data_IF_196881008325
#
_entry.id   IF_196881008325
#
_cell.length_a   1.000
_cell.length_b   1.000
_cell.length_c   1.000
_cell.angle_alpha   90.00
_cell.angle_beta   90.00
_cell.angle_gamma   90.00
#
_symmetry.space_group_name_H-M   'P 1'
#
loop_
_entity.id
_entity.type
_entity.pdbx_description
1 polymer ?
#
# COMPACT_ATOMS: atom_id res chain seq x y z
N UNK A 1 23.79 -13.58 10.72
CA UNK A 1 23.91 -12.43 9.47
C UNK A 1 23.37 -13.17 8.58
N UNK A 2 21.91 -12.32 7.91
CA UNK A 2 21.46 -12.49 6.09
C UNK A 2 22.20 -11.90 5.15
N UNK A 3 21.75 -12.75 4.35
CA UNK A 3 22.51 -12.25 3.38
C UNK A 3 21.81 -10.73 2.03
N UNK A 4 21.34 -9.94 3.18
CA UNK A 4 20.62 -8.87 2.56
C UNK A 4 20.99 -7.74 1.51
N UNK A 5 22.24 -7.96 1.24
CA UNK A 5 22.75 -7.47 0.13
C UNK A 5 22.90 -7.76 -0.88
N UNK A 6 22.39 -9.62 -1.02
CA UNK A 6 22.48 -10.37 -2.16
C UNK A 6 20.63 -10.54 -2.47
N UNK A 7 20.26 -10.26 -1.40
CA UNK A 7 18.18 -10.51 -1.87
C UNK A 7 18.13 -9.00 -2.14
N UNK A 8 18.91 -7.83 -1.92
CA UNK A 8 18.30 -6.18 -2.50
C UNK A 8 18.86 -5.95 -3.90
N UNK A 9 20.16 -6.64 -4.44
CA UNK A 9 20.80 -6.76 -5.69
C UNK A 9 20.15 -7.45 -6.78
N UNK A 10 19.19 -8.92 -5.97
CA UNK A 10 17.97 -9.53 -6.65
C UNK A 10 16.90 -8.98 -6.63
N UNK A 11 16.46 -7.66 -6.04
CA UNK A 11 15.55 -7.35 -6.44
C UNK A 11 15.08 -6.23 -7.61
N UNK A 12 13.86 -7.12 -8.39
CA UNK A 12 13.77 -5.46 -9.58
C UNK A 12 13.26 -4.91 -8.87
N UNK A 13 13.49 -3.27 -9.63
CA UNK A 13 12.69 -2.15 -9.62
C UNK A 13 11.40 -2.37 -9.68
N UNK A 14 10.31 -1.68 -8.21
CA UNK A 14 8.42 -1.72 -8.64
C UNK A 14 8.71 -0.11 -8.68
N UNK A 15 7.35 -0.07 -9.57
CA UNK A 15 7.20 1.31 -9.85
C UNK A 15 5.60 1.57 -9.64
N UNK A 16 5.12 2.14 -8.82
CA UNK A 16 3.61 2.69 -8.60
C UNK A 16 2.86 2.27 -9.84
N UNK A 17 2.23 1.57 -10.01
CA UNK A 17 0.98 1.03 -11.56
C UNK A 17 0.92 -0.25 -12.03
N UNK A 18 2.47 -0.62 -11.62
CA UNK A 18 3.10 -1.79 -12.84
C UNK A 18 2.39 -2.88 -12.24
N UNK A 19 2.40 -4.21 -13.11
CA UNK A 19 2.07 -5.33 -12.53
C UNK A 19 3.28 -5.66 -11.74
N UNK A 20 3.00 -6.37 -10.65
CA UNK A 20 4.01 -6.69 -10.07
C UNK A 20 4.63 -8.07 -10.14
N UNK A 21 5.81 -7.76 -10.37
CA UNK A 21 7.15 -9.09 -10.77
C UNK A 21 6.72 -10.78 -10.38
N UNK A 22 6.37 -10.47 -9.38
CA UNK A 22 5.71 -12.02 -8.83
C UNK A 22 5.06 -11.33 -7.30
N UNK A 23 4.13 -12.21 -6.72
CA UNK A 23 3.18 -12.08 -5.15
C UNK A 23 4.04 -12.00 -4.16
N UNK A 24 3.68 -11.96 -2.53
CA UNK A 24 4.03 -11.19 -1.78
C UNK A 24 4.42 -12.81 -1.27
N UNK A 25 3.97 -13.71 -1.41
CA UNK A 25 3.83 -15.17 -1.17
C UNK A 25 5.44 -15.58 -1.59
N UNK A 26 5.05 -15.76 -3.23
CA UNK A 26 6.85 -15.81 -3.88
C UNK A 26 8.06 -15.14 -3.26
N UNK A 27 7.72 -13.93 -2.90
CA UNK A 27 8.62 -12.99 -2.49
C UNK A 27 9.31 -13.86 -0.89
N UNK A 28 8.07 -14.14 -0.46
CA UNK A 28 8.29 -14.35 1.44
C UNK A 28 9.40 -15.97 0.67
N UNK A 29 9.22 -16.42 0.07
CA UNK A 29 9.30 -18.32 -0.15
C UNK A 29 10.96 -18.22 -1.15
N UNK A 30 11.08 -17.05 -1.44
CA UNK A 30 12.36 -16.59 -1.96
C UNK A 30 13.02 -16.47 -0.54
N UNK A 31 12.84 -15.40 0.17
CA UNK A 31 13.64 -14.80 0.78
C UNK A 31 13.63 -16.09 2.63
N UNK A 32 12.88 -17.30 2.50
CA UNK A 32 12.84 -18.24 3.28
C UNK A 32 14.23 -18.65 3.95
N UNK A 33 14.82 -18.73 2.94
CA UNK A 33 16.60 -19.63 2.97
C UNK A 33 17.42 -18.78 3.53
N UNK A 34 17.30 -17.36 3.36
CA UNK A 34 18.62 -15.85 3.07
C UNK A 34 18.22 -15.35 4.32
N UNK A 35 16.89 -15.11 4.75
CA UNK A 35 16.53 -14.62 6.18
C UNK A 35 16.63 -15.10 7.68
N UNK A 36 17.21 -14.66 8.98
CA UNK A 36 17.04 -14.52 10.00
C UNK A 36 15.23 -15.03 10.42
N UNK A 37 15.13 -15.90 11.40
CA UNK A 37 13.72 -16.06 12.16
C UNK A 37 13.44 -14.71 12.12
N UNK A 38 14.04 -13.27 13.07
CA UNK A 38 13.53 -12.69 13.42
C UNK A 38 13.64 -11.42 11.98
N UNK A 39 13.82 -11.46 10.95
CA UNK A 39 13.78 -10.77 10.00
C UNK A 39 12.79 -11.56 9.24
N UNK A 40 12.23 -13.05 9.38
CA UNK A 40 11.52 -13.29 8.28
C UNK A 40 9.84 -13.08 9.34
N UNK A 41 9.88 -12.63 10.95
CA UNK A 41 9.00 -12.09 11.39
C UNK A 41 8.53 -11.10 11.49
N UNK A 42 9.70 -10.08 11.22
CA UNK A 42 9.30 -8.54 10.31
C UNK A 42 8.90 -8.63 9.02
N UNK A 43 9.33 -9.13 8.47
CA UNK A 43 8.49 -8.92 7.32
C UNK A 43 6.84 -9.79 7.03
N UNK A 44 6.67 -11.01 7.87
CA UNK A 44 5.01 -11.00 8.38
C UNK A 44 4.37 -9.97 9.42
N UNK A 45 5.06 -9.23 9.90
CA UNK A 45 4.48 -8.01 10.61
C UNK A 45 3.96 -7.02 9.83
N UNK A 46 4.85 -6.70 8.88
CA UNK A 46 4.64 -5.98 7.70
C UNK A 46 3.74 -6.21 6.76
N UNK A 47 3.72 -7.35 6.54
CA UNK A 47 2.22 -7.99 5.36
C UNK A 47 1.35 -7.97 5.75
N UNK A 48 0.88 -7.88 7.50
CA UNK A 48 -0.22 -8.51 8.07
C UNK A 48 -0.62 -6.60 9.13
N UNK A 49 0.48 -6.00 8.85
CA UNK A 49 0.22 -4.66 9.50
C UNK A 49 0.10 -4.48 11.33
N UNK A 50 1.23 -5.55 11.50
CA UNK A 50 1.21 -5.76 12.59
C UNK A 50 2.46 -4.94 13.17
N UNK A 51 2.25 -5.10 14.87
CA UNK A 51 3.30 -3.87 15.51
C UNK A 51 4.70 -5.19 15.40
N UNK A 52 6.03 -4.58 15.51
CA UNK A 52 6.92 -5.46 15.48
C UNK A 52 8.23 -4.38 16.32
N UNK A 53 8.95 -5.14 16.78
CA UNK A 53 9.78 -4.50 17.06
C UNK A 53 11.51 -4.52 16.17
N UNK A 54 11.12 -3.75 15.12
CA UNK A 54 12.22 -3.48 14.20
C UNK A 54 11.87 -2.19 14.04
N UNK A 55 13.26 -1.25 13.99
CA UNK A 55 13.29 0.16 13.52
C UNK A 55 13.01 0.54 12.56
N UNK A 56 12.94 -0.74 11.64
CA UNK A 56 12.12 0.10 10.03
C UNK A 56 10.46 -0.13 10.36
N UNK A 57 10.25 -1.14 10.87
CA UNK A 57 8.91 -1.64 11.02
C UNK A 57 8.08 -0.63 11.92
N UNK A 58 8.83 -0.17 13.11
CA UNK A 58 8.26 1.17 14.18
C UNK A 58 8.13 2.07 13.49
N UNK A 59 9.36 2.57 12.62
CA UNK A 59 8.98 3.75 11.69
C UNK A 59 7.94 3.88 10.67
N UNK A 60 7.87 2.84 10.10
CA UNK A 60 6.89 2.48 9.08
C UNK A 60 5.60 2.77 10.10
N UNK A 61 5.03 1.93 10.72
CA UNK A 61 4.24 2.24 11.62
C UNK A 61 3.84 3.77 12.73
N UNK A 62 4.67 3.96 12.69
CA UNK A 62 4.68 5.29 13.29
C UNK A 62 3.97 6.60 12.09
N UNK A 63 4.44 6.20 10.98
CA UNK A 63 3.90 6.94 9.87
C UNK A 63 2.22 6.62 9.60
N UNK A 64 1.88 5.41 9.46
CA UNK A 64 0.49 4.89 8.92
C UNK A 64 -0.53 5.71 10.09
N UNK A 65 0.26 5.35 11.77
CA UNK A 65 -0.69 6.24 12.65
C UNK A 65 -1.01 7.68 12.30
N UNK A 66 0.01 8.29 11.96
CA UNK A 66 0.50 9.37 11.39
C UNK A 66 -0.63 9.86 10.36
N UNK A 67 -0.21 9.24 9.39
CA UNK A 67 -1.76 9.80 7.90
C UNK A 67 -2.92 9.32 8.64
N UNK A 68 -3.29 7.71 9.65
CA UNK A 68 -4.49 7.76 9.81
C UNK A 68 -5.08 9.05 10.62
N UNK A 69 -4.27 9.55 11.59
CA UNK A 69 -4.61 10.96 12.03
C UNK A 69 -4.70 12.36 11.46
N UNK A 70 -4.49 12.30 10.31
CA UNK A 70 -4.27 13.22 9.24
C UNK A 70 -5.64 13.59 8.68
N UNK A 71 -5.92 12.34 8.12
CA UNK A 71 -7.42 11.74 7.72
C UNK A 71 -8.31 11.62 8.74
N UNK A 72 -8.35 11.34 9.75
CA UNK A 72 -9.32 11.28 10.97
C UNK A 72 -9.50 12.82 11.05
N UNK A 73 -8.49 13.78 11.00
CA UNK A 73 -8.68 15.09 11.31
C UNK A 73 -9.88 15.74 10.33
N UNK A 74 -8.96 15.57 8.74
CA UNK A 74 -10.03 15.83 7.46
C UNK A 74 -11.47 15.82 7.61
N UNK A 75 -11.42 14.07 8.31
CA UNK A 75 -12.89 13.78 8.04
C UNK A 75 -13.49 14.66 9.51
N UNK A 76 -13.26 14.36 10.45
CA UNK A 76 -14.24 15.28 11.31
C UNK A 76 -14.13 17.04 10.97
N UNK A 77 -13.54 17.41 10.45
CA UNK A 77 -13.62 18.59 9.97
C UNK A 77 -14.97 18.89 9.20
N UNK A 78 -15.34 17.80 8.35
CA UNK A 78 -15.93 18.10 7.14
C UNK A 78 -17.69 17.45 7.70
N UNK A 79 -17.40 17.02 9.23
CA UNK A 79 -18.77 16.70 9.94
C UNK A 79 -19.05 18.11 10.91
N UNK A 80 -18.39 18.99 11.00
CA UNK A 80 -18.44 19.92 11.83
C UNK A 80 -17.88 20.14 13.00
N UNK A 81 -17.53 21.53 12.93
CA UNK A 81 -17.24 21.72 14.51
C UNK A 81 -17.45 20.88 16.09
N UNK A 82 -18.24 20.11 16.05
CA UNK A 82 -18.84 19.70 17.70
C UNK A 82 -18.00 17.90 17.03
N UNK A 83 -17.63 18.09 15.99
CA UNK A 83 -16.90 16.54 15.95
C UNK A 83 -15.45 16.50 16.18
N UNK A 84 -15.38 15.30 17.78
CA UNK A 84 -14.16 15.52 17.72
C UNK A 84 -13.37 14.26 17.51
N UNK A 85 -12.04 14.40 17.21
CA UNK A 85 -11.18 12.90 16.53
C UNK A 85 -10.25 13.05 17.73
N UNK A 86 -10.71 11.39 18.25
CA UNK A 86 -9.48 11.04 18.85
C UNK A 86 -8.39 10.38 18.63
N UNK A 87 -7.47 11.06 18.69
CA UNK A 87 -5.61 11.08 17.79
C UNK A 87 -4.87 10.04 18.59
N UNK A 88 -4.51 9.13 17.92
CA UNK A 88 -3.36 8.32 18.32
C UNK A 88 -2.24 8.43 18.62
N UNK A 89 -1.26 8.01 19.33
CA UNK A 89 -0.13 8.92 19.80
C UNK A 89 0.95 8.04 19.03
N UNK A 90 1.51 8.77 18.65
CA UNK A 90 3.26 7.81 17.98
C UNK A 90 4.53 8.82 18.14
N UNK A 91 5.39 7.91 17.79
CA UNK A 91 6.84 9.02 18.31
C UNK A 91 7.36 9.71 16.91
N UNK A 92 7.68 10.91 17.02
CA UNK A 92 8.05 11.49 16.05
C UNK A 92 7.12 12.09 14.97
N UNK A 93 7.23 13.18 14.26
CA UNK A 93 6.18 13.95 13.05
C UNK A 93 6.85 14.12 12.27
N UNK A 94 6.98 13.52 10.29
CA UNK A 94 6.87 14.27 9.22
C UNK A 94 5.96 15.20 8.98
N UNK A 95 6.83 16.48 8.50
CA UNK A 95 5.69 17.57 8.20
C UNK A 95 5.76 17.29 6.49
N UNK A 96 6.35 16.96 6.07
CA UNK A 96 6.72 16.46 4.85
C UNK A 96 5.76 15.79 4.51
N UNK A 97 6.04 14.17 5.45
CA UNK A 97 4.39 13.14 4.72
C UNK A 97 3.49 13.91 5.44
N UNK A 98 2.97 14.40 6.53
CA UNK A 98 1.58 15.56 6.92
C UNK A 98 1.45 15.88 5.61
N UNK A 99 2.07 16.68 4.70
CA UNK A 99 1.61 17.71 3.55
C UNK A 99 1.33 16.86 2.34
N UNK A 100 2.03 16.17 2.14
CA UNK A 100 1.86 14.87 1.24
C UNK A 100 -0.08 14.04 1.23
N UNK A 101 0.27 13.60 2.72
CA UNK A 101 -1.00 13.02 2.66
C UNK A 101 -2.67 13.68 2.50
N UNK A 102 -2.09 15.02 3.17
CA UNK A 102 -3.52 15.94 3.30
C UNK A 102 -3.64 16.45 2.07
N UNK A 103 -2.55 16.51 0.84
CA UNK A 103 -2.70 17.01 -0.65
C UNK A 103 -3.30 15.37 -1.44
N UNK A 104 -3.03 14.43 -0.91
CA UNK A 104 -3.60 13.60 -2.04
C UNK A 104 -5.36 13.33 -1.18
N UNK A 105 -5.38 13.25 0.85
CA UNK A 105 -6.75 13.18 0.80
C UNK A 105 -7.55 14.58 0.08
N UNK A 106 -7.29 15.73 -0.45
CA UNK A 106 -7.63 16.38 -1.03
C UNK A 106 -8.59 16.69 -2.44
N UNK A 107 -8.28 15.27 -3.01
CA UNK A 107 -8.57 15.07 -4.09
C UNK A 107 -9.95 14.43 -4.21
N UNK A 108 -10.81 15.02 -4.91
CA UNK A 108 -11.87 14.49 -4.79
C UNK A 108 -12.40 12.97 -5.53
N UNK A 109 -11.79 12.66 -6.30
CA UNK A 109 -12.40 11.33 -7.12
C UNK A 109 -11.67 10.63 -5.94
N UNK A 110 -12.54 9.29 -5.60
CA UNK A 110 -11.65 8.61 -4.53
C UNK A 110 -10.65 7.60 -5.20
N UNK A 111 -10.66 7.65 -6.02
CA UNK A 111 -9.45 6.42 -6.67
C UNK A 111 -8.44 7.36 -6.75
N UNK A 112 -8.32 8.08 -7.52
CA UNK A 112 -7.14 9.01 -7.35
C UNK A 112 -6.74 9.42 -6.09
N UNK A 113 -7.55 9.78 -4.90
CA UNK A 113 -7.05 9.78 -3.88
C UNK A 113 -6.25 8.50 -3.24
N UNK A 114 -7.00 7.02 -3.24
CA UNK A 114 -6.26 6.30 -2.81
C UNK A 114 -4.97 6.25 -3.71
N UNK A 115 -4.81 6.30 -4.48
CA UNK A 115 -3.59 6.58 -5.45
C UNK A 115 -2.17 7.36 -4.61
N UNK A 116 -3.11 8.07 -4.86
CA UNK A 116 -1.73 9.35 -3.81
C UNK A 116 -1.59 9.35 -2.85
N UNK A 117 -2.77 8.50 -1.99
CA UNK A 117 -1.93 8.22 -0.41
C UNK A 117 -1.39 6.88 -0.65
N UNK A 118 -0.81 6.10 -1.62
CA UNK A 118 0.16 4.69 -2.02
C UNK A 118 1.05 5.59 -2.73
N UNK A 119 1.19 6.51 -3.43
CA UNK A 119 2.17 7.42 -3.68
C UNK A 119 2.92 7.47 -2.48
N UNK A 120 2.32 8.58 -1.92
CA UNK A 120 3.01 8.79 -0.48
C UNK A 120 3.57 7.81 0.41
N UNK A 121 3.04 6.88 0.08
CA UNK A 121 3.51 5.30 1.03
C UNK A 121 4.74 4.80 0.30
N UNK A 122 5.14 4.52 -0.84
CA UNK A 122 6.07 4.84 -2.03
C UNK A 122 7.08 5.69 -1.60
N UNK A 123 6.86 6.54 -1.76
CA UNK A 123 7.85 8.04 -1.14
C UNK A 123 8.73 7.82 0.20
N UNK A 124 7.58 7.41 0.98
CA UNK A 124 7.42 7.04 2.54
C UNK A 124 8.94 6.09 2.70
N UNK A 125 8.68 4.59 2.42
CA UNK A 125 9.59 4.02 2.36
C UNK A 125 10.90 3.59 1.28
N UNK A 126 10.89 4.50 0.76
CA UNK A 126 12.24 4.95 -0.20
C UNK A 126 12.92 5.88 0.95
N UNK A 127 12.08 6.68 1.53
CA UNK A 127 12.80 7.63 2.26
C UNK A 127 13.75 6.81 3.71
N UNK A 128 12.51 5.81 4.23
CA UNK A 128 13.12 5.28 5.70
C UNK A 128 14.36 4.43 5.16
N UNK A 129 14.04 3.77 3.76
CA UNK A 129 15.30 2.66 3.26
C UNK A 129 16.71 3.43 3.17
N UNK A 130 16.58 4.88 3.15
CA UNK A 130 17.96 5.18 2.40
C UNK A 130 19.14 5.26 3.07
N UNK A 131 19.07 4.28 4.57
CA UNK A 131 20.24 3.98 5.16
C UNK A 131 21.43 2.83 4.60
N UNK A 132 22.50 2.52 5.46
CA UNK A 132 23.42 1.83 5.25
C UNK A 132 22.71 0.46 5.30
N UNK A 133 22.11 0.08 5.99
CA UNK A 133 20.92 -1.20 6.41
C UNK A 133 20.49 -1.60 5.06
N UNK A 134 20.84 -2.58 4.52
CA UNK A 134 20.29 -3.46 3.46
C UNK A 134 19.21 -4.11 3.66
N UNK A 135 18.59 -4.36 5.00
CA UNK A 135 17.49 -4.81 5.22
C UNK A 135 16.08 -4.14 5.02
N UNK A 136 16.37 -2.76 5.40
CA UNK A 136 15.75 -1.78 5.27
C UNK A 136 14.97 -1.40 3.95
N UNK A 137 15.77 -1.79 3.20
CA UNK A 137 15.55 -1.49 1.36
C UNK A 137 14.83 -3.05 1.47
N UNK A 138 14.81 -4.18 1.75
CA UNK A 138 14.17 -5.47 1.56
C UNK A 138 12.79 -4.97 1.98
N UNK A 139 12.54 -4.49 3.29
CA UNK A 139 11.62 -4.31 3.81
C UNK A 139 10.53 -3.04 3.07
N UNK A 140 10.92 -1.85 2.57
CA UNK A 140 10.46 -1.07 1.66
C UNK A 140 9.83 -1.52 0.52
N UNK A 141 11.13 -2.81 -0.22
CA UNK A 141 9.90 -3.44 -1.31
C UNK A 141 9.07 -4.28 -0.89
N UNK A 142 8.62 -5.35 -0.22
CA UNK A 142 7.60 -5.66 0.58
C UNK A 142 6.80 -5.05 0.21
N UNK A 143 6.61 -3.56 1.07
CA UNK A 143 5.30 -2.96 1.38
C UNK A 143 4.99 -2.14 0.07
N UNK A 144 5.56 -1.86 -1.21
CA UNK A 144 6.04 -1.65 -2.03
C UNK A 144 5.15 -2.59 -3.11
N UNK A 145 5.63 -3.68 -3.05
CA UNK A 145 5.09 -4.86 -3.91
C UNK A 145 3.77 -5.38 -3.26
N UNK A 146 3.29 -5.45 -1.68
CA UNK A 146 2.08 -5.62 -1.29
C UNK A 146 1.20 -4.54 -1.80
N UNK A 147 1.62 -3.36 -2.29
CA UNK A 147 0.35 -2.42 -2.90
C UNK A 147 0.58 -2.34 -4.53
N UNK A 148 1.33 -2.64 -5.06
CA UNK A 148 1.45 -2.78 -6.37
C UNK A 148 0.23 -4.53 -6.33
N UNK A 149 0.45 -5.35 -5.86
CA UNK A 149 -0.30 -6.20 -5.70
C UNK A 149 -1.80 -6.26 -5.59
N UNK A 150 -2.42 -5.31 -4.91
CA UNK A 150 -3.53 -4.88 -4.30
C UNK A 150 -4.03 -3.85 -5.57
N UNK A 151 -2.98 -3.57 -6.24
CA UNK A 151 -3.24 -2.74 -7.29
C UNK A 151 -3.74 -3.33 -8.95
N UNK A 152 -2.77 -4.54 -8.26
CA UNK A 152 -2.90 -5.48 -9.70
C UNK A 152 -4.04 -6.18 -9.48
N UNK A 153 -5.19 -6.49 -8.82
CA UNK A 153 -6.05 -6.89 -8.61
C UNK A 153 -7.39 -6.09 -8.84
N UNK A 154 -7.01 -5.03 -8.49
CA UNK A 154 -7.96 -3.74 -9.09
C UNK A 154 -8.49 -3.81 -10.03
N UNK A 155 -7.31 -3.56 -10.97
CA UNK A 155 -7.42 -3.31 -12.32
C UNK A 155 -7.56 -4.32 -13.12
N UNK A 156 -6.89 -5.87 -12.71
CA UNK A 156 -7.74 -6.89 -13.25
C UNK A 156 -9.04 -7.29 -13.25
N UNK A 157 -9.83 -7.11 -11.81
CA UNK A 157 -11.01 -7.05 -11.47
C UNK A 157 -11.98 -5.97 -12.42
N UNK A 158 -11.31 -4.59 -12.28
CA UNK A 158 -12.04 -3.50 -13.22
C UNK A 158 -12.07 -4.12 -14.81
N UNK A 159 -10.86 -4.57 -15.28
CA UNK A 159 -11.02 -5.08 -16.37
C UNK A 159 -11.91 -6.10 -16.70
N UNK A 160 -11.90 -7.41 -16.05
CA UNK A 160 -12.81 -8.70 -16.26
C UNK A 160 -14.38 -7.69 -16.09
N UNK A 161 -14.41 -7.02 -15.34
CA UNK A 161 -16.20 -6.35 -15.27
C UNK A 161 -16.79 -5.78 -16.58
N UNK A 162 -15.55 -4.75 -16.91
CA UNK A 162 -15.57 -4.10 -18.13
C UNK A 162 -16.05 -4.85 -19.28
N UNK A 163 -14.92 -6.10 -19.06
CA UNK A 163 -15.46 -7.21 -20.25
C UNK A 163 -16.79 -7.64 -20.36
N UNK A 164 -17.51 -8.00 -19.37
CA UNK A 164 -18.60 -8.93 -18.97
C UNK A 164 -19.77 -7.69 -19.28
N UNK A 165 -19.27 -6.34 -18.84
CA UNK A 165 -20.46 -5.81 -19.66
C UNK A 165 -20.45 -5.61 -20.93
N UNK A 166 -19.37 -5.35 -21.83
CA UNK A 166 -19.43 -5.57 -23.29
C UNK A 166 -19.73 -6.37 -24.05
N UNK A 167 -19.68 -7.63 -22.83
CA UNK A 167 -20.23 -9.35 -23.84
C UNK A 167 -21.81 -9.06 -23.40
N UNK A 168 -22.54 -8.56 -22.43
CA UNK A 168 -23.69 -8.43 -22.25
C UNK A 168 -24.60 -7.69 -22.81
N UNK A 169 -23.80 -6.48 -22.88
CA UNK A 169 -24.41 -5.16 -24.16
C UNK A 169 -24.22 -5.72 -25.47
N UNK A 170 -23.43 -6.58 -25.72
CA UNK A 170 -23.47 -7.00 -26.98
C UNK A 170 -24.29 -8.51 -27.30
N UNK A 171 -24.87 -9.01 -25.98
CA UNK A 171 -25.89 -9.97 -26.19
C UNK A 171 -26.74 -10.39 -26.67
N UNK A 172 -27.54 -10.23 -27.71
CA UNK A 172 -28.92 -10.69 -28.76
C UNK A 172 -30.04 -11.10 -27.84
N UNK A 173 -29.60 -12.04 -26.76
CA UNK A 173 -29.96 -12.49 -25.83
C UNK A 173 -30.93 -12.03 -24.85
N UNK A 174 -30.72 -11.00 -24.36
CA UNK A 174 -30.92 -9.78 -23.03
C UNK A 174 -31.97 -8.82 -23.91
N UNK A 175 -31.39 -8.58 -25.06
CA UNK A 175 -32.17 -7.83 -25.78
C UNK A 175 -34.03 -8.49 -26.36
N UNK A 176 -34.07 -9.43 -25.78
CA UNK A 176 -35.62 -9.98 -26.45
C UNK A 176 -36.45 -10.14 -24.66
N UNK A 177 -35.95 -9.84 -24.03
CA UNK A 177 -37.06 -9.86 -23.27
C UNK A 177 -38.41 -8.28 -22.28
N UNK A 178 -37.51 -7.22 -23.41
CA UNK A 178 -38.45 -6.00 -22.57
C UNK A 178 -39.04 -5.68 -23.86
N UNK A 179 -39.53 -6.21 -25.21
CA UNK A 179 -39.89 -6.13 -26.15
C UNK A 179 -41.58 -7.10 -26.33
N UNK A 180 -42.47 -7.67 -25.09
CA UNK A 180 -43.23 -7.97 -25.01
C UNK A 180 -43.82 -7.72 -23.45
N UNK A 181 -44.09 -6.40 -23.60
CA UNK A 181 -45.19 -5.79 -22.49
C UNK A 181 -45.89 -4.69 -23.13
#
# INVERSE_FOLDING_TARGET
>A
MSNAVYITASLPFLKFGDPPPFSISELRNRCSAVMTEEELATFDSLVNGEECDDPFASAYMAHEIQLKNVVGHARAASWGPEVRFSERQFPGYDVTFAKMVSEAYAKQNPLEREQELDKTRFWLVDELARGEDSMAAVYAFVIKLKICERWSRISAEAGNAAVLKVINDNDPAYNRDDRRS
#
